data_IF_079102857076
#
_entry.id   IF_079102857076
#
_cell.length_a   1.000
_cell.length_b   1.000
_cell.length_c   1.000
_cell.angle_alpha   90.00
_cell.angle_beta   90.00
_cell.angle_gamma   90.00
#
_symmetry.space_group_name_H-M   'P 1'
#
loop_
_entity.id
_entity.type
_entity.pdbx_description
1 polymer ?
#
# COMPACT_ATOMS: atom_id res chain seq x y z
N UNK A 1 -17.65 -0.87 -4.25
CA UNK A 1 -16.74 -0.84 -2.64
C UNK A 1 -16.19 0.48 -2.55
N UNK A 2 -15.69 0.74 -1.56
CA UNK A 2 -15.00 1.98 -1.20
C UNK A 2 -13.63 1.91 -0.88
N UNK A 3 -12.58 2.14 -0.93
CA UNK A 3 -11.27 2.17 -0.17
C UNK A 3 -11.41 3.02 1.05
N UNK A 4 -10.07 3.11 1.70
CA UNK A 4 -9.74 3.64 3.01
C UNK A 4 -9.56 4.76 2.71
N UNK A 5 -9.07 5.83 4.10
CA UNK A 5 -8.45 7.03 4.03
C UNK A 5 -6.65 6.74 4.16
N UNK A 6 -5.65 7.38 3.58
CA UNK A 6 -4.41 7.01 4.04
C UNK A 6 -4.02 6.95 5.00
N UNK A 7 -2.76 6.07 5.57
CA UNK A 7 -2.25 6.39 6.89
C UNK A 7 -1.16 7.30 6.31
N UNK A 8 -0.84 8.69 6.66
CA UNK A 8 -0.06 9.49 6.53
C UNK A 8 -0.13 10.45 7.46
N UNK A 9 1.23 10.98 7.10
CA UNK A 9 1.12 12.46 8.24
C UNK A 9 2.16 13.26 7.79
N UNK A 10 2.60 14.39 8.03
CA UNK A 10 3.51 15.63 7.50
C UNK A 10 4.97 15.29 7.57
N UNK A 11 5.00 14.25 8.13
CA UNK A 11 6.70 13.58 7.96
C UNK A 11 6.98 12.28 7.34
N UNK A 12 5.35 11.97 6.49
CA UNK A 12 5.95 10.47 5.66
C UNK A 12 6.95 11.09 4.42
N UNK A 13 7.50 10.33 4.06
CA UNK A 13 8.77 10.28 2.92
C UNK A 13 8.58 8.63 2.05
N UNK A 14 8.09 7.76 2.17
CA UNK A 14 7.79 6.83 1.25
C UNK A 14 6.28 6.41 1.43
N UNK A 15 5.49 6.14 0.32
CA UNK A 15 4.34 5.62 0.51
C UNK A 15 4.19 4.48 -0.26
N UNK A 16 3.37 3.59 0.90
CA UNK A 16 3.28 1.99 0.18
C UNK A 16 1.87 1.92 -0.48
N UNK A 17 1.64 1.62 -2.11
CA UNK A 17 0.10 1.57 -2.72
C UNK A 17 -0.09 0.03 -2.56
N UNK A 18 -0.82 -0.44 -2.06
CA UNK A 18 -1.99 -1.73 -2.59
C UNK A 18 -2.79 -1.33 -3.90
N UNK A 19 -3.30 -2.55 -4.05
CA UNK A 19 -4.58 -2.37 -5.47
C UNK A 19 -5.58 -1.75 -4.81
N UNK A 20 -6.23 -2.54 -3.98
CA UNK A 20 -7.92 -1.68 -3.13
C UNK A 20 -7.73 -3.01 -1.69
N UNK A 21 -7.97 -2.53 -0.98
CA UNK A 21 -8.30 -3.45 0.24
C UNK A 21 -8.86 -4.60 0.29
N UNK A 22 -8.40 -5.92 0.66
CA UNK A 22 -9.09 -7.34 0.48
C UNK A 22 -10.27 -6.85 1.44
N UNK A 23 -10.99 -8.23 0.83
CA UNK A 23 -12.08 -8.24 1.60
C UNK A 23 -12.23 -9.05 3.39
N UNK A 24 -11.56 -9.17 3.54
CA UNK A 24 -11.44 -8.91 5.38
C UNK A 24 -10.43 -7.92 5.40
N UNK A 25 -9.76 -6.82 4.64
CA UNK A 25 -9.47 -5.72 4.95
C UNK A 25 -10.69 -5.01 5.42
N UNK A 26 -11.89 -5.26 3.99
CA UNK A 26 -13.37 -4.07 4.00
C UNK A 26 -13.88 -4.73 5.40
N UNK A 27 -13.46 -5.67 5.90
CA UNK A 27 -14.47 -6.38 7.40
C UNK A 27 -14.22 -6.06 8.57
N UNK A 28 -12.81 -5.71 8.65
CA UNK A 28 -11.87 -5.31 9.77
C UNK A 28 -11.88 -3.78 10.02
N UNK A 29 -11.92 -3.43 8.49
CA UNK A 29 -11.46 -1.77 8.49
C UNK A 29 -10.06 -1.60 8.99
N UNK A 30 -9.21 -2.41 7.93
CA UNK A 30 -7.45 -2.47 8.23
C UNK A 30 -6.87 -2.85 7.56
N UNK A 31 -5.97 -2.17 6.46
CA UNK A 31 -4.89 -2.30 6.09
C UNK A 31 -4.50 -3.45 6.26
N UNK A 32 -4.26 -4.35 5.14
CA UNK A 32 -3.44 -5.95 5.21
C UNK A 32 -3.87 -6.78 6.09
N UNK A 33 -5.44 -6.58 6.74
CA UNK A 33 -5.79 -7.31 7.90
C UNK A 33 -5.95 -9.17 7.84
N UNK A 34 -5.96 -9.93 6.40
CA UNK A 34 -6.04 -10.90 6.65
C UNK A 34 -4.04 -11.67 7.33
N UNK A 35 -4.46 -12.68 8.14
CA UNK A 35 -4.02 -13.26 8.21
C UNK A 35 -3.03 -13.65 7.92
N UNK A 36 -2.82 -14.48 6.98
CA UNK A 36 -1.54 -14.68 6.10
C UNK A 36 -0.86 -13.47 5.67
N UNK A 37 -1.01 -12.26 5.64
CA UNK A 37 -0.50 -11.14 4.65
C UNK A 37 0.39 -10.89 5.71
N UNK A 38 1.44 -10.53 4.57
CA UNK A 38 2.99 -10.40 5.30
C UNK A 38 3.49 -9.33 5.01
N UNK A 39 2.79 -7.96 4.86
CA UNK A 39 3.18 -6.88 4.84
C UNK A 39 3.50 -5.97 6.34
N UNK A 40 2.86 -6.25 7.24
CA UNK A 40 3.05 -5.89 8.74
C UNK A 40 4.55 -6.37 8.92
N UNK A 41 4.44 -7.61 9.17
CA UNK A 41 5.45 -8.61 9.39
C UNK A 41 7.06 -7.49 8.54
N UNK A 42 6.57 -7.63 7.15
CA UNK A 42 8.43 -7.80 6.35
C UNK A 42 8.36 -6.10 6.21
N UNK A 43 7.51 -5.35 6.82
CA UNK A 43 7.54 -3.80 7.18
C UNK A 43 8.45 -3.40 8.60
N UNK A 44 7.65 -4.39 9.55
CA UNK A 44 8.57 -4.36 10.66
C UNK A 44 10.18 -4.84 10.52
N UNK A 45 10.59 -5.84 9.47
CA UNK A 45 11.63 -6.59 9.63
C UNK A 45 12.33 -5.72 8.69
N UNK A 46 12.02 -4.90 7.58
CA UNK A 46 12.70 -3.62 6.65
C UNK A 46 12.76 -2.65 7.62
N UNK A 47 11.97 -2.48 8.21
CA UNK A 47 12.26 -0.98 9.26
C UNK A 47 13.49 -0.89 10.34
N UNK A 48 13.25 -2.11 10.87
CA UNK A 48 14.32 -2.61 11.59
C UNK A 48 15.53 -3.19 10.85
N UNK A 49 16.09 -3.55 9.64
CA UNK A 49 17.09 -4.26 9.19
C UNK A 49 17.35 -5.51 9.79
N UNK A 50 16.64 -6.22 9.85
CA UNK A 50 16.30 -7.46 10.82
C UNK A 50 15.40 -8.62 9.67
N UNK A 51 16.56 -9.32 9.14
CA UNK A 51 16.04 -10.67 8.61
C UNK A 51 15.15 -11.73 9.35
N UNK A 52 14.73 -11.59 10.58
CA UNK A 52 14.33 -12.41 11.83
C UNK A 52 12.92 -12.66 11.89
N UNK A 53 12.42 -13.49 10.97
CA UNK A 53 11.16 -13.74 10.30
C UNK A 53 10.01 -13.99 11.61
N UNK A 54 10.72 -14.51 12.52
CA UNK A 54 9.97 -15.06 13.92
C UNK A 54 9.75 -13.91 14.85
N UNK A 55 10.63 -13.05 14.90
CA UNK A 55 10.56 -11.70 15.80
C UNK A 55 9.50 -10.77 14.79
N UNK A 56 9.58 -10.60 13.57
CA UNK A 56 8.95 -9.82 12.80
C UNK A 56 7.60 -10.60 13.24
N UNK A 57 7.17 -11.75 12.66
CA UNK A 57 5.76 -12.19 12.89
C UNK A 57 5.27 -12.58 14.75
N UNK A 58 6.01 -12.52 15.53
CA UNK A 58 5.50 -12.25 16.91
C UNK A 58 5.13 -10.59 16.95
N UNK A 59 6.37 -9.59 16.35
CA UNK A 59 5.47 -8.22 16.40
C UNK A 59 4.14 -7.98 15.84
N UNK A 60 4.20 -8.87 14.89
CA UNK A 60 2.37 -8.28 14.15
C UNK A 60 1.45 -9.02 14.76
N UNK A 61 1.70 -10.37 15.37
CA UNK A 61 0.60 -11.02 15.73
C UNK A 61 0.51 -10.40 18.04
N UNK A 62 1.23 -9.94 18.44
CA UNK A 62 1.07 -9.10 19.34
C UNK A 62 0.79 -7.52 19.49
N UNK A 63 1.07 -6.89 18.41
CA UNK A 63 0.94 -5.36 17.97
C UNK A 63 -0.70 -4.80 17.55
N UNK A 64 -1.29 -4.18 18.27
CA UNK A 64 -2.54 -3.49 18.34
C UNK A 64 -2.48 -2.94 16.66
N UNK A 65 -3.65 -2.67 15.92
CA UNK A 65 -3.79 -2.08 14.10
C UNK A 65 -3.35 -0.91 14.71
N UNK A 66 -3.53 0.31 16.01
CA UNK A 66 -3.50 1.35 16.25
C UNK A 66 -1.90 1.29 16.54
N UNK A 67 -1.01 0.60 16.81
CA UNK A 67 0.58 0.55 17.00
C UNK A 67 1.13 0.66 16.31
N UNK A 68 0.56 -0.38 15.15
CA UNK A 68 0.78 -0.65 13.46
C UNK A 68 1.15 0.44 12.56
N UNK A 69 0.09 1.60 12.56
CA UNK A 69 -0.28 2.40 12.23
C UNK A 69 0.72 3.44 12.84
N UNK A 70 0.89 3.71 13.83
CA UNK A 70 1.65 5.01 14.33
C UNK A 70 3.69 4.35 14.33
N UNK A 71 3.86 3.35 14.02
CA UNK A 71 4.52 2.48 14.18
C UNK A 71 5.27 3.17 12.68
N UNK A 72 4.79 2.64 11.57
CA UNK A 72 4.78 3.01 10.48
C UNK A 72 5.53 4.49 9.87
N UNK A 73 4.61 5.32 10.55
CA UNK A 73 4.21 6.91 10.58
C UNK A 73 5.61 7.59 11.15
N UNK A 74 6.01 6.86 12.12
CA UNK A 74 6.83 7.17 13.11
C UNK A 74 8.56 6.91 12.19
N UNK A 75 8.36 5.48 11.45
CA UNK A 75 9.49 5.33 10.36
C UNK A 75 9.66 6.24 9.29
N UNK A 76 8.39 6.92 9.06
CA UNK A 76 8.42 8.17 7.86
C UNK A 76 7.52 7.38 6.36
N UNK A 77 6.66 5.96 6.76
CA UNK A 77 6.45 5.57 5.78
C UNK A 77 4.78 5.90 6.11
N UNK A 78 4.01 6.04 4.96
CA UNK A 78 2.51 5.80 4.68
C UNK A 78 1.77 4.63 3.94
N UNK A 79 0.95 4.59 4.08
CA UNK A 79 -0.04 3.20 3.61
C UNK A 79 -1.32 3.78 2.83
N UNK A 80 -1.40 3.30 1.67
CA UNK A 80 -2.51 3.77 0.80
C UNK A 80 -3.09 2.47 -0.15
N UNK A 81 -3.76 3.04 -0.54
CA UNK A 81 -4.36 2.00 -1.97
C UNK A 81 -4.41 3.16 -3.20
N UNK A 82 -4.07 2.64 -4.80
CA UNK A 82 -4.14 3.61 -5.76
C UNK A 82 -5.99 3.73 -5.93
N UNK A 83 -6.50 2.47 -5.81
CA UNK A 83 -8.21 2.53 -6.16
C UNK A 83 -9.15 3.21 -5.30
N UNK A 84 -10.08 4.36 -5.12
CA UNK A 84 -10.64 4.61 -4.06
C UNK A 84 -12.09 4.21 -4.39
N UNK A 85 -12.47 3.61 -5.82
CA UNK A 85 -13.65 2.72 -5.70
C UNK A 85 -13.63 1.82 -6.79
N UNK A 86 -14.07 0.25 -6.81
CA UNK A 86 -13.96 -0.69 -7.85
C UNK A 86 -15.20 -1.35 -7.58
N UNK A 87 -15.80 -2.28 -8.34
CA UNK A 87 -16.48 -3.48 -8.59
C UNK A 87 -15.56 -4.51 -8.37
N UNK A 88 -15.54 -5.62 -7.93
CA UNK A 88 -15.22 -7.04 -7.78
C UNK A 88 -16.04 -7.88 -6.90
N UNK A 89 -15.51 -9.14 -7.77
CA UNK A 89 -16.23 -10.36 -7.14
C UNK A 89 -15.46 -11.10 -5.93
N UNK A 90 -14.47 -11.31 -6.47
CA UNK A 90 -13.31 -12.01 -5.56
C UNK A 90 -12.14 -10.93 -4.66
N UNK A 91 -11.18 -11.44 -4.13
CA UNK A 91 -10.62 -10.84 -3.37
C UNK A 91 -9.05 -10.45 -4.46
N UNK A 92 -9.09 -11.31 -5.60
CA UNK A 92 -8.17 -10.65 -6.43
C UNK A 92 -8.41 -9.51 -8.04
N UNK A 93 -7.18 -9.12 -7.96
CA UNK A 93 -7.17 -7.90 -9.16
C UNK A 93 -7.45 -8.26 -10.17
N UNK A 94 -7.48 -9.40 -10.80
CA UNK A 94 -8.40 -9.52 -12.26
C UNK A 94 -9.36 -9.11 -11.98
N UNK A 95 -10.32 -9.39 -11.27
CA UNK A 95 -11.65 -9.58 -11.55
C UNK A 95 -12.17 -7.64 -10.91
N UNK A 96 -11.33 -7.06 -10.68
CA UNK A 96 -11.74 -5.55 -10.59
C UNK A 96 -12.29 -4.84 -12.06
N UNK A 97 -13.17 -4.18 -11.89
CA UNK A 97 -13.90 -3.69 -13.41
C UNK A 97 -14.33 -1.83 -12.66
N UNK A 98 -14.42 -0.74 -13.83
CA UNK A 98 -15.03 0.40 -13.31
C UNK A 98 -14.36 1.40 -11.78
N UNK A 99 -13.19 0.80 -12.11
CA UNK A 99 -12.19 1.69 -11.04
C UNK A 99 -12.02 3.08 -11.07
N UNK A 100 -11.72 3.86 -9.86
CA UNK A 100 -11.57 4.93 -10.23
C UNK A 100 -10.74 5.27 -8.64
N UNK A 101 -9.39 6.29 -9.30
CA UNK A 101 -8.08 6.35 -8.57
C UNK A 101 -8.66 7.66 -7.54
N UNK A 102 -8.16 7.60 -6.58
CA UNK A 102 -7.64 8.85 -5.97
C UNK A 102 -7.05 9.60 -6.48
N UNK A 103 -7.21 10.93 -5.96
CA UNK A 103 -6.39 12.43 -6.84
C UNK A 103 -5.11 12.26 -5.96
N UNK A 104 -3.95 11.91 -6.73
CA UNK A 104 -2.83 11.69 -6.18
C UNK A 104 -1.90 13.14 -6.42
N UNK A 105 -2.19 14.01 -7.59
CA UNK A 105 -2.31 15.54 -7.42
C UNK A 105 -2.39 16.39 -6.28
N UNK A 106 -3.68 16.02 -5.83
CA UNK A 106 -3.56 17.01 -4.74
C UNK A 106 -2.85 15.76 -3.34
N UNK A 107 -2.89 14.73 -3.01
CA UNK A 107 -2.46 13.77 -2.22
C UNK A 107 -0.71 14.41 -2.27
N UNK A 108 -0.26 14.27 -3.22
CA UNK A 108 1.52 14.98 -3.03
C UNK A 108 1.40 16.41 -2.84
N UNK A 109 0.67 17.16 -3.25
CA UNK A 109 0.30 18.55 -2.99
C UNK A 109 0.42 19.09 -1.54
N UNK A 110 -0.23 17.94 -1.02
CA UNK A 110 -0.79 18.20 1.04
C UNK A 110 0.43 17.27 1.78
N UNK A 111 1.23 16.31 0.78
CA UNK A 111 2.48 15.72 1.56
C UNK A 111 3.32 15.76 0.88
N UNK A 112 4.38 16.96 0.59
CA UNK A 112 5.11 17.30 -0.82
C UNK A 112 7.10 16.49 0.33
N UNK A 113 6.92 15.91 0.96
CA UNK A 113 7.96 15.29 1.85
C UNK A 113 7.94 13.73 1.02
N UNK A 114 6.90 13.40 0.56
CA UNK A 114 7.08 11.89 -0.33
C UNK A 114 7.68 12.16 -1.13
N UNK A 115 8.45 11.39 -1.29
CA UNK A 115 9.31 11.29 -2.52
C UNK A 115 9.39 10.15 -3.24
N UNK A 116 9.20 8.96 -2.63
CA UNK A 116 9.19 7.68 -3.00
C UNK A 116 8.21 6.88 -3.31
N UNK A 117 7.04 6.24 -4.22
CA UNK A 117 6.36 5.69 -3.76
C UNK A 117 6.53 3.67 -4.34
N UNK A 118 6.32 3.12 -3.23
CA UNK A 118 6.37 1.66 -3.73
C UNK A 118 4.99 0.77 -4.00
N UNK A 119 4.92 0.13 -4.46
CA UNK A 119 4.06 -0.42 -5.23
C UNK A 119 3.76 -1.95 -4.28
N UNK A 120 2.89 -2.36 -3.89
CA UNK A 120 2.69 -3.77 -3.25
C UNK A 120 1.65 -4.37 -4.37
N UNK A 121 2.26 -4.93 -5.31
CA UNK A 121 1.51 -5.82 -6.90
C UNK A 121 2.57 -4.65 -7.82
N UNK A 122 2.72 -5.16 -8.99
CA UNK A 122 3.04 -5.11 -10.29
C UNK A 122 3.39 -6.04 -11.24
N UNK A 123 3.92 -7.25 -10.73
CA UNK A 123 4.28 -8.08 -11.61
C UNK A 123 5.58 -8.24 -11.90
N UNK A 124 6.24 -9.24 -12.98
CA UNK A 124 7.90 -8.96 -13.22
C UNK A 124 8.10 -8.64 -14.73
N UNK A 125 8.48 -7.81 -14.87
CA UNK A 125 8.63 -7.12 -16.23
C UNK A 125 9.34 -5.08 -15.77
N UNK A 126 9.64 -5.12 -17.34
CA UNK A 126 9.73 -3.70 -17.59
C UNK A 126 8.26 -2.92 -17.97
N UNK A 127 7.52 -3.61 -18.12
CA UNK A 127 5.97 -2.92 -17.77
C UNK A 127 5.13 -3.20 -16.48
N UNK A 128 4.51 -2.65 -15.52
CA UNK A 128 3.58 -3.06 -14.55
C UNK A 128 2.51 -3.82 -15.06
N UNK A 129 1.71 -5.05 -14.69
CA UNK A 129 0.83 -5.82 -15.01
C UNK A 129 -0.04 -5.06 -14.88
N UNK A 130 -1.18 -4.86 -15.98
CA UNK A 130 -2.11 -3.92 -15.98
C UNK A 130 -3.29 -3.98 -14.77
N UNK A 131 -2.96 -4.88 -14.68
CA UNK A 131 -4.15 -5.26 -13.07
C UNK A 131 -3.68 -5.47 -11.88
N UNK A 132 -3.01 -4.39 -11.49
CA UNK A 132 -2.36 -4.72 -10.32
C UNK A 132 -1.91 -3.38 -10.10
N UNK A 133 -1.49 -2.55 -8.50
CA UNK A 133 -1.52 -1.55 -8.36
C UNK A 133 -0.55 -0.05 -9.14
N UNK A 134 0.69 -1.00 -9.69
CA UNK A 134 1.58 -0.07 -10.15
C UNK A 134 1.09 0.07 -11.72
N UNK A 135 0.72 -0.96 -12.47
CA UNK A 135 -0.70 -1.27 -13.71
C UNK A 135 -1.97 0.37 -13.55
N UNK A 136 -2.21 0.13 -12.62
CA UNK A 136 -3.31 0.96 -12.01
C UNK A 136 -3.30 2.42 -12.11
N UNK A 137 -2.08 2.81 -11.39
CA UNK A 137 -1.19 3.76 -11.22
C UNK A 137 -0.94 4.08 -12.50
N UNK A 138 0.12 3.81 -13.41
CA UNK A 138 0.37 3.68 -14.34
C UNK A 138 -1.03 4.72 -15.12
N UNK A 139 -1.73 3.48 -15.45
CA UNK A 139 -2.66 4.05 -16.63
C UNK A 139 -3.72 5.08 -16.53
N UNK A 140 -3.79 5.69 -14.99
CA UNK A 140 -4.91 6.40 -14.03
C UNK A 140 -4.30 8.15 -13.93
N UNK A 141 -2.80 7.43 -13.64
CA UNK A 141 -1.97 8.89 -12.98
C UNK A 141 -0.75 9.58 -13.60
N UNK A 142 -0.22 8.16 -14.09
CA UNK A 142 1.33 8.31 -14.78
C UNK A 142 1.83 8.49 -14.06
N UNK A 143 3.35 8.14 -14.38
CA UNK A 143 5.36 8.30 -13.30
C UNK A 143 5.00 9.94 -13.56
N UNK A 144 5.51 10.58 -12.43
CA UNK A 144 5.95 11.82 -12.98
C UNK A 144 7.43 11.96 -12.22
N UNK A 145 8.31 13.43 -12.83
CA UNK A 145 9.91 13.12 -12.40
C UNK A 145 10.46 13.37 -11.06
N UNK A 146 9.29 14.08 -9.94
CA UNK A 146 9.31 14.24 -8.73
C UNK A 146 9.61 13.34 -7.83
N UNK A 147 9.01 11.84 -8.11
CA UNK A 147 8.59 10.55 -7.04
C UNK A 147 9.42 9.87 -8.00
N UNK A 148 10.34 8.69 -7.02
CA UNK A 148 10.90 7.53 -7.55
C UNK A 148 9.90 6.50 -7.35
N UNK A 149 9.61 5.92 -8.16
CA UNK A 149 8.79 4.61 -8.01
C UNK A 149 9.30 3.24 -8.11
N UNK A 150 8.72 2.57 -7.22
CA UNK A 150 9.79 0.87 -7.02
C UNK A 150 8.31 -0.01 -6.84
N UNK A 151 8.34 -1.07 -7.71
CA UNK A 151 7.63 -2.13 -7.15
C UNK A 151 8.42 -3.40 -6.87
N UNK A 152 7.75 -3.72 -6.19
CA UNK A 152 8.02 -5.37 -5.05
C UNK A 152 7.07 -6.15 -5.33
N UNK A 153 7.56 -6.81 -5.43
CA UNK A 153 7.54 -8.64 -6.32
C UNK A 153 6.79 -8.90 -4.94
N UNK A 154 5.09 -9.63 -5.03
CA UNK A 154 4.89 -10.69 -4.56
C UNK A 154 4.81 -12.11 -4.56
#
# INVERSE_FOLDING_TARGET
>A
MKGFKPIVNAKSKVLILGTFPSQASLEMNQYYAYATNLFWPLMHAVLENSDNEAAAKLWNSTSSYKHKKLYVLRKGVAVWDVLRTCERRTSADRDIRYEKVYNFKRFFGKYPKIKTVVFNGGGKGKYPRTQSAAGFYHSHVGFDDDHEFITVYS
#
